data_IF_111371533815
#
_entry.id   IF_111371533815
#
_cell.length_a   1.000
_cell.length_b   1.000
_cell.length_c   1.000
_cell.angle_alpha   90.00
_cell.angle_beta   90.00
_cell.angle_gamma   90.00
#
_symmetry.space_group_name_H-M   'P 1'
#
loop_
_entity.id
_entity.type
_entity.pdbx_description
1 polymer ?
#
# COMPACT_ATOMS: atom_id res chain seq x y z
N UNK A 1 -3.04 17.25 -21.29
CA UNK A 1 -2.34 16.08 -20.62
C UNK A 1 -3.53 15.20 -20.74
N UNK A 2 -3.70 13.69 -21.77
CA UNK A 2 -4.53 12.96 -21.30
C UNK A 2 -3.35 11.90 -21.28
N UNK A 3 -3.64 11.31 -19.46
CA UNK A 3 -2.93 10.03 -19.02
C UNK A 3 -4.08 9.10 -18.91
N UNK A 4 -3.30 8.14 -19.90
CA UNK A 4 -3.98 6.82 -20.13
C UNK A 4 -3.92 5.68 -18.55
N UNK A 5 -4.65 5.26 -18.07
CA UNK A 5 -4.36 4.10 -16.72
C UNK A 5 -5.10 3.45 -17.42
N UNK A 6 -4.28 2.00 -17.46
CA UNK A 6 -4.84 0.90 -17.75
C UNK A 6 -5.01 -0.40 -16.55
N UNK A 7 -6.37 -0.08 -16.32
CA UNK A 7 -7.11 -1.09 -15.03
C UNK A 7 -7.95 -2.28 -16.10
N UNK A 8 -7.36 -3.66 -15.81
CA UNK A 8 -8.00 -4.41 -16.58
C UNK A 8 -9.62 -4.53 -16.19
N UNK A 9 -10.34 -4.65 -17.04
CA UNK A 9 -11.36 -4.94 -17.41
C UNK A 9 -12.47 -4.26 -17.76
N UNK A 10 -12.29 -3.04 -18.29
CA UNK A 10 -13.12 -1.84 -18.96
C UNK A 10 -12.20 -0.70 -19.48
N UNK A 11 -12.39 -0.32 -20.83
CA UNK A 11 -11.88 1.16 -21.18
C UNK A 11 -12.92 2.09 -20.74
N UNK A 12 -13.09 3.11 -20.15
CA UNK A 12 -13.49 4.55 -20.11
C UNK A 12 -12.71 5.83 -19.13
N UNK A 13 -13.59 6.71 -19.55
CA UNK A 13 -12.43 7.96 -19.04
C UNK A 13 -13.58 8.10 -17.42
N UNK A 14 -12.39 8.60 -16.79
CA UNK A 14 -12.89 8.67 -15.57
C UNK A 14 -13.05 10.54 -15.10
N UNK A 15 -14.10 11.45 -14.82
CA UNK A 15 -14.08 12.74 -15.02
C UNK A 15 -13.22 13.06 -13.66
N UNK A 16 -11.76 13.53 -13.64
CA UNK A 16 -11.07 14.07 -12.19
C UNK A 16 -11.66 14.89 -11.55
N UNK A 17 -13.05 15.22 -10.69
CA UNK A 17 -13.83 15.69 -9.40
C UNK A 17 -12.60 15.67 -8.47
N UNK A 18 -11.34 16.56 -8.42
CA UNK A 18 -11.20 16.77 -6.99
C UNK A 18 -12.04 18.14 -6.65
N UNK A 19 -13.17 17.97 -5.30
CA UNK A 19 -13.18 19.20 -4.59
C UNK A 19 -12.90 18.65 -3.26
N UNK A 20 -11.68 19.44 -2.53
CA UNK A 20 -11.27 19.23 -1.28
C UNK A 20 -12.35 20.31 -0.60
N UNK A 21 -12.99 19.85 0.45
CA UNK A 21 -13.56 20.92 1.31
C UNK A 21 -12.70 22.10 1.76
N UNK A 22 -12.87 23.25 1.66
CA UNK A 22 -12.15 24.34 2.52
C UNK A 22 -12.88 24.40 4.08
N UNK A 23 -11.89 24.28 4.98
CA UNK A 23 -12.35 25.19 6.50
C UNK A 23 -11.27 26.35 6.60
N UNK A 24 -12.11 27.53 6.82
CA UNK A 24 -11.68 28.34 6.80
C UNK A 24 -10.92 28.41 8.72
N UNK A 25 -10.73 29.38 8.69
CA UNK A 25 -9.46 29.36 9.75
C UNK A 25 -10.47 29.91 11.40
N UNK A 26 -9.96 29.46 12.62
CA UNK A 26 -10.45 29.92 14.25
C UNK A 26 -8.66 29.97 14.59
N UNK A 27 -7.98 30.90 15.13
CA UNK A 27 -6.91 31.50 15.77
C UNK A 27 -6.65 31.38 17.42
N UNK A 28 -5.73 29.90 18.08
CA UNK A 28 -5.96 30.60 19.73
C UNK A 28 -4.07 29.74 19.89
N UNK A 29 -3.50 30.58 19.91
CA UNK A 29 -2.22 30.37 21.24
C UNK A 29 -1.52 29.12 21.19
N UNK A 30 -0.07 29.03 20.75
CA UNK A 30 0.47 28.41 21.08
C UNK A 30 0.67 28.03 22.97
N UNK A 31 1.58 26.82 23.00
CA UNK A 31 2.95 26.45 23.90
C UNK A 31 3.25 25.32 23.81
N UNK A 32 5.21 25.64 23.76
CA UNK A 32 5.93 24.70 23.70
C UNK A 32 6.25 23.63 24.94
N UNK A 33 6.08 22.31 24.20
CA UNK A 33 6.74 21.46 25.01
C UNK A 33 7.65 20.46 23.83
N UNK A 34 8.78 20.04 23.65
CA UNK A 34 9.74 18.88 23.75
C UNK A 34 9.38 17.77 24.68
N UNK A 35 9.23 16.95 23.56
CA UNK A 35 9.50 15.12 24.15
C UNK A 35 10.68 14.26 23.48
N UNK A 36 11.48 14.66 24.18
CA UNK A 36 12.64 13.25 23.63
C UNK A 36 11.95 12.52 23.81
N UNK A 37 12.41 11.12 22.84
CA UNK A 37 11.51 9.58 23.00
C UNK A 37 12.76 8.65 24.15
N UNK A 38 12.49 8.64 25.27
CA UNK A 38 12.94 7.82 25.94
C UNK A 38 13.25 6.43 25.43
N UNK A 39 14.41 5.53 24.86
CA UNK A 39 14.53 4.19 24.88
C UNK A 39 14.13 3.54 26.04
N UNK A 40 13.50 2.59 26.21
CA UNK A 40 14.05 1.28 27.21
C UNK A 40 13.49 -0.11 26.26
N UNK A 41 14.49 -1.38 26.06
CA UNK A 41 13.44 -2.32 25.26
C UNK A 41 13.06 -3.60 27.02
N UNK A 42 11.57 -3.78 26.28
CA UNK A 42 11.39 -5.20 27.11
C UNK A 42 11.11 -6.19 26.56
N UNK A 43 11.92 -7.25 26.60
CA UNK A 43 11.55 -8.31 25.41
C UNK A 43 9.98 -8.77 25.87
N UNK A 44 9.27 -8.89 25.37
CA UNK A 44 8.50 -10.40 25.29
C UNK A 44 8.83 -10.96 24.04
N UNK A 45 9.43 -12.60 24.49
CA UNK A 45 9.81 -13.03 23.61
C UNK A 45 8.48 -13.87 23.12
N UNK A 46 7.98 -14.15 21.59
CA UNK A 46 7.25 -15.18 21.45
C UNK A 46 7.95 -16.77 21.98
N UNK A 47 7.48 -17.11 22.56
CA UNK A 47 7.20 -18.44 23.02
C UNK A 47 6.71 -19.22 21.93
N UNK A 48 8.20 -19.68 21.28
CA UNK A 48 7.55 -20.85 20.09
C UNK A 48 6.91 -22.44 20.97
N UNK A 49 5.60 -22.38 20.79
CA UNK A 49 5.09 -23.48 21.37
C UNK A 49 6.20 -24.92 20.47
N UNK A 50 7.14 -25.06 20.37
CA UNK A 50 7.87 -26.10 20.10
C UNK A 50 7.52 -27.46 21.01
N UNK A 51 7.55 -28.19 20.90
CA UNK A 51 6.98 -29.58 21.88
C UNK A 51 5.70 -29.48 22.92
N UNK A 52 4.70 -29.76 22.49
CA UNK A 52 3.49 -30.59 23.09
C UNK A 52 3.40 -31.69 22.16
N UNK A 53 4.01 -32.77 23.02
CA UNK A 53 3.83 -34.31 22.24
C UNK A 53 2.02 -34.65 21.73
N UNK A 54 2.33 -35.01 20.16
CA UNK A 54 1.10 -35.49 19.91
C UNK A 54 0.20 -36.35 20.40
N UNK A 55 -0.62 -36.69 21.11
CA UNK A 55 -0.69 -37.11 22.15
C UNK A 55 -1.75 -38.71 20.96
N UNK A 56 -1.19 -39.53 20.65
CA UNK A 56 -0.88 -40.55 20.27
C UNK A 56 -1.99 -41.25 20.87
N UNK A 57 -3.24 -41.80 20.42
CA UNK A 57 -4.79 -42.53 20.48
C UNK A 57 -4.52 -43.88 20.04
N UNK A 58 -3.36 -44.28 19.67
CA UNK A 58 -2.98 -45.62 19.37
C UNK A 58 -2.85 -47.01 20.73
N UNK A 59 -2.75 -46.75 21.77
CA UNK A 59 -2.80 -47.65 22.67
C UNK A 59 -4.12 -48.06 23.53
N UNK A 60 -5.89 -47.61 22.85
CA UNK A 60 -7.02 -48.49 23.19
C UNK A 60 -7.39 -49.52 22.38
N UNK A 61 -6.85 -49.97 21.14
CA UNK A 61 -7.36 -50.88 20.65
C UNK A 61 -6.98 -52.43 20.57
N UNK A 62 -5.83 -52.56 21.87
CA UNK A 62 -5.60 -54.35 21.81
C UNK A 62 -6.48 -54.45 24.01
N UNK A 63 -6.63 -55.64 23.38
CA UNK A 63 -7.18 -56.76 24.60
C UNK A 63 -8.40 -56.32 25.21
N UNK A 64 -9.30 -57.02 24.75
CA UNK A 64 -10.67 -57.69 25.41
C UNK A 64 -11.83 -57.45 25.52
N UNK A 65 -12.74 -57.83 25.32
CA UNK A 65 -14.29 -57.35 25.68
C UNK A 65 -14.21 -57.42 26.98
N UNK A 66 -13.92 -56.55 27.93
CA UNK A 66 -13.86 -56.49 29.15
C UNK A 66 -15.03 -55.77 29.67
N UNK A 67 -16.42 -56.42 29.41
CA UNK A 67 -17.54 -55.99 29.61
C UNK A 67 -17.72 -54.46 30.17
N UNK A 68 -17.66 -53.75 29.87
CA UNK A 68 -18.95 -52.24 29.61
C UNK A 68 -19.40 -52.65 29.54
N UNK A 69 -20.56 -53.63 30.10
CA UNK A 69 -22.25 -53.93 30.45
C UNK A 69 -22.41 -52.47 30.59
N UNK A 70 -23.24 -52.05 29.89
CA UNK A 70 -24.26 -51.16 30.29
C UNK A 70 -24.91 -51.12 31.88
N UNK A 71 -24.59 -50.74 32.89
CA UNK A 71 -24.45 -50.37 34.28
C UNK A 71 -25.84 -49.22 33.45
N UNK A 72 -26.50 -49.44 32.85
CA UNK A 72 -27.81 -48.69 32.68
C UNK A 72 -27.94 -48.73 34.00
N UNK A 73 -28.28 -47.56 34.90
CA UNK A 73 -29.06 -47.93 36.69
C UNK A 73 -30.33 -48.22 36.24
N UNK A 74 -30.37 -49.83 36.95
CA UNK A 74 -31.39 -50.01 37.26
C UNK A 74 -31.99 -49.37 37.78
N UNK A 75 -33.18 -48.41 38.08
CA UNK A 75 -33.66 -47.59 39.52
C UNK A 75 -34.47 -48.67 39.81
N UNK A 76 -33.81 -48.73 40.77
CA UNK A 76 -34.47 -50.22 41.87
C UNK A 76 -35.89 -48.66 42.16
N UNK A 77 -36.57 -49.47 42.29
CA UNK A 77 -38.18 -48.55 42.17
C UNK A 77 -38.47 -48.73 43.65
N UNK A 78 -37.55 -47.94 44.44
CA UNK A 78 -37.71 -47.33 45.82
C UNK A 78 -39.19 -46.25 45.51
N UNK A 79 -40.42 -46.11 45.83
CA UNK A 79 -41.57 -45.54 46.18
C UNK A 79 -41.06 -44.34 46.97
N UNK A 80 -40.05 -43.49 46.99
CA UNK A 80 -39.82 -42.01 46.51
C UNK A 80 -40.80 -42.08 46.00
N UNK A 81 -42.06 -40.65 45.93
CA UNK A 81 -43.09 -40.29 44.75
C UNK A 81 -41.78 -39.59 43.98
N UNK A 82 -42.10 -40.12 42.78
CA UNK A 82 -41.35 -39.54 41.87
C UNK A 82 -41.83 -38.08 41.08
N UNK A 83 -41.61 -37.47 42.05
CA UNK A 83 -42.45 -35.68 41.42
C UNK A 83 -41.81 -36.13 39.98
N UNK A 84 -42.76 -36.38 38.82
CA UNK A 84 -42.87 -36.17 37.64
C UNK A 84 -42.58 -34.74 37.22
N UNK A 85 -41.26 -34.53 37.34
CA UNK A 85 -40.78 -33.03 36.86
C UNK A 85 -41.04 -32.64 35.72
N UNK A 86 -42.37 -32.70 35.08
CA UNK A 86 -42.71 -32.67 34.13
C UNK A 86 -41.97 -31.34 33.72
N UNK A 87 -41.81 -30.17 35.02
CA UNK A 87 -40.57 -29.12 34.83
C UNK A 87 -39.40 -28.90 33.97
N UNK A 88 -38.70 -30.23 34.07
CA UNK A 88 -37.83 -31.39 33.74
C UNK A 88 -37.47 -31.22 32.39
N UNK A 89 -38.61 -31.56 31.83
CA UNK A 89 -38.63 -32.80 30.58
C UNK A 89 -38.73 -31.44 29.33
N UNK A 90 -39.49 -30.88 30.01
CA UNK A 90 -40.29 -29.65 29.09
C UNK A 90 -39.23 -28.38 29.01
N UNK A 91 -37.76 -28.08 30.47
CA UNK A 91 -37.27 -27.61 29.81
C UNK A 91 -35.88 -28.03 29.06
N UNK A 92 -35.47 -28.96 29.20
CA UNK A 92 -34.55 -29.88 28.46
C UNK A 92 -35.00 -29.94 26.73
N UNK A 93 -35.81 -30.02 26.51
CA UNK A 93 -36.89 -29.65 25.18
C UNK A 93 -36.57 -28.49 24.56
N UNK A 94 -37.02 -27.61 25.13
CA UNK A 94 -36.50 -26.01 24.91
C UNK A 94 -34.97 -25.80 24.72
N UNK A 95 -33.91 -26.24 25.62
CA UNK A 95 -32.81 -26.07 25.27
C UNK A 95 -32.16 -26.75 24.21
N UNK A 96 -33.05 -27.76 24.06
CA UNK A 96 -32.49 -28.35 22.96
C UNK A 96 -33.06 -27.73 21.50
N UNK A 97 -33.69 -26.81 21.39
CA UNK A 97 -34.19 -26.05 20.44
C UNK A 97 -33.39 -24.64 20.23
N UNK A 98 -33.03 -23.79 21.69
CA UNK A 98 -32.07 -22.84 21.49
C UNK A 98 -30.59 -23.70 20.80
N UNK A 99 -30.29 -24.84 21.49
CA UNK A 99 -28.63 -25.01 20.68
C UNK A 99 -29.01 -25.37 19.54
N UNK A 100 -29.99 -25.93 18.62
CA UNK A 100 -29.86 -26.30 17.18
C UNK A 100 -30.29 -24.77 16.82
N UNK A 101 -30.63 -23.77 17.20
CA UNK A 101 -30.94 -22.05 16.46
C UNK A 101 -29.50 -21.68 16.57
N UNK A 102 -28.90 -22.23 17.51
CA UNK A 102 -27.49 -21.72 17.82
C UNK A 102 -26.47 -22.10 16.96
N UNK A 103 -26.47 -23.69 16.88
CA UNK A 103 -25.77 -24.32 15.56
C UNK A 103 -25.40 -23.91 14.25
N UNK A 104 -27.19 -23.51 13.83
CA UNK A 104 -27.58 -23.17 12.67
C UNK A 104 -26.91 -21.60 12.01
N UNK A 105 -26.68 -20.97 13.45
CA UNK A 105 -25.94 -19.46 13.39
C UNK A 105 -24.70 -19.58 13.26
N UNK A 106 -24.06 -20.70 14.27
CA UNK A 106 -22.59 -20.47 14.15
C UNK A 106 -22.54 -21.66 12.76
N UNK A 107 -22.99 -22.12 12.01
CA UNK A 107 -22.29 -22.57 11.05
C UNK A 107 -22.82 -21.79 9.78
N UNK A 108 -23.39 -20.55 9.82
CA UNK A 108 -23.82 -19.75 9.02
C UNK A 108 -22.08 -18.24 9.05
N UNK A 109 -22.04 -18.50 10.39
CA UNK A 109 -21.08 -17.41 10.73
C UNK A 109 -19.78 -18.10 10.05
N UNK A 110 -19.37 -19.59 10.41
CA UNK A 110 -18.62 -20.14 9.73
C UNK A 110 -18.11 -20.15 8.05
N UNK A 111 -19.36 -20.12 7.88
CA UNK A 111 -19.48 -20.20 6.00
C UNK A 111 -18.81 -18.94 5.64
N UNK A 112 -19.22 -17.56 6.38
CA UNK A 112 -19.08 -16.39 6.24
C UNK A 112 -17.92 -15.81 6.39
N UNK A 113 -17.02 -16.38 7.51
CA UNK A 113 -15.58 -16.66 7.81
C UNK A 113 -14.86 -17.10 6.79
N UNK A 114 -15.49 -18.31 6.16
CA UNK A 114 -14.31 -19.15 5.15
C UNK A 114 -14.31 -17.92 4.12
N UNK A 115 -15.11 -17.76 3.36
CA UNK A 115 -15.74 -16.41 1.97
C UNK A 115 -14.46 -15.07 2.58
N UNK A 116 -14.69 -14.92 3.39
CA UNK A 116 -13.46 -13.79 4.01
C UNK A 116 -12.37 -13.90 4.05
N UNK A 117 -11.79 -15.16 4.60
CA UNK A 117 -10.52 -15.77 4.32
C UNK A 117 -10.37 -16.01 2.81
N UNK A 118 -11.20 -16.76 2.19
CA UNK A 118 -10.72 -16.75 0.32
C UNK A 118 -10.43 -15.08 0.01
N UNK A 119 -11.18 -14.24 0.54
CA UNK A 119 -11.35 -12.94 0.01
C UNK A 119 -10.01 -12.16 0.25
N UNK A 120 -9.62 -12.40 1.71
CA UNK A 120 -8.46 -12.21 1.79
C UNK A 120 -7.36 -12.06 0.86
N UNK A 121 -6.95 -13.35 1.50
CA UNK A 121 -6.20 -14.40 0.30
C UNK A 121 -6.02 -14.01 -0.64
N UNK A 122 -6.64 -13.81 -1.59
CA UNK A 122 -6.94 -13.31 -2.87
C UNK A 122 -6.38 -11.72 -3.05
N UNK A 123 -7.07 -10.68 -1.98
CA UNK A 123 -6.66 -9.87 -2.25
C UNK A 123 -5.13 -9.29 -1.21
N UNK A 124 -4.69 -10.05 -0.90
CA UNK A 124 -3.19 -10.23 -0.30
C UNK A 124 -2.51 -10.40 -1.48
N UNK A 125 -2.78 -11.62 -2.60
CA UNK A 125 -2.03 -11.93 -3.74
C UNK A 125 -2.07 -10.55 -4.95
N UNK A 126 -3.20 -10.40 -5.15
CA UNK A 126 -2.97 -9.22 -5.65
C UNK A 126 -2.32 -7.52 -5.29
N UNK A 127 -2.18 -7.50 -3.50
CA UNK A 127 -1.41 -6.47 -3.01
C UNK A 127 -0.04 -6.52 -3.92
N UNK A 128 0.42 -8.06 -3.02
CA UNK A 128 1.83 -8.11 -3.44
C UNK A 128 2.31 -8.60 -4.62
N UNK A 129 1.57 -8.45 -5.39
CA UNK A 129 1.72 -8.61 -7.39
C UNK A 129 1.77 -7.12 -7.68
N UNK A 130 1.39 -6.03 -7.58
CA UNK A 130 1.25 -4.54 -7.33
C UNK A 130 2.49 -3.96 -6.55
N UNK A 131 2.72 -4.91 -5.55
CA UNK A 131 4.14 -4.46 -5.01
C UNK A 131 5.53 -4.75 -5.65
N UNK A 132 5.38 -5.77 -6.56
CA UNK A 132 6.84 -6.13 -6.76
C UNK A 132 6.62 -5.58 -8.47
N UNK A 133 5.34 -4.90 -9.25
CA UNK A 133 5.48 -3.75 -10.44
C UNK A 133 6.17 -2.82 -9.97
N UNK A 134 5.65 -1.95 -8.75
CA UNK A 134 6.20 -0.95 -8.05
C UNK A 134 7.60 -1.24 -7.73
N UNK A 135 8.00 -1.97 -7.35
CA UNK A 135 9.83 -2.42 -7.01
C UNK A 135 11.08 -2.26 -8.72
N UNK A 136 10.10 -2.51 -9.18
CA UNK A 136 10.56 -2.44 -10.94
C UNK A 136 10.38 -1.16 -11.45
N UNK A 137 9.37 -0.83 -11.60
CA UNK A 137 9.40 0.85 -11.58
C UNK A 137 10.19 1.76 -10.84
N UNK A 138 10.25 1.42 -9.48
CA UNK A 138 11.45 2.33 -8.80
C UNK A 138 12.72 1.85 -9.37
N UNK A 139 13.02 0.81 -9.98
CA UNK A 139 14.73 0.74 -10.48
C UNK A 139 14.79 1.35 -11.61
N UNK A 140 13.99 1.55 -12.76
CA UNK A 140 13.48 1.94 -14.40
C UNK A 140 14.21 3.57 -13.59
N UNK A 141 13.08 3.96 -13.18
CA UNK A 141 12.92 5.56 -12.77
C UNK A 141 14.36 6.17 -12.03
N UNK A 142 14.76 5.37 -11.79
CA UNK A 142 16.44 5.06 -11.23
C UNK A 142 17.75 5.56 -11.97
N UNK A 143 17.38 4.98 -12.89
CA UNK A 143 18.49 5.03 -14.07
C UNK A 143 18.00 5.80 -14.78
N UNK A 144 16.68 5.71 -15.06
CA UNK A 144 16.43 7.07 -15.95
C UNK A 144 16.72 8.55 -15.59
N UNK A 145 16.64 8.88 -14.24
CA UNK A 145 17.17 10.20 -13.58
C UNK A 145 18.54 10.17 -14.03
N UNK A 146 19.57 9.56 -13.64
CA UNK A 146 20.99 8.93 -14.02
C UNK A 146 20.97 9.83 -15.65
N UNK A 147 20.62 8.74 -16.50
CA UNK A 147 20.52 8.97 -17.99
C UNK A 147 20.19 10.60 -17.88
N UNK A 148 19.29 11.17 -17.75
CA UNK A 148 18.34 12.45 -17.94
C UNK A 148 19.49 13.02 -17.44
N UNK A 149 20.19 13.17 -16.14
CA UNK A 149 21.53 13.54 -15.63
C UNK A 149 22.77 13.70 -16.20
N UNK A 150 23.33 12.85 -17.10
CA UNK A 150 24.18 13.05 -18.01
C UNK A 150 23.46 13.38 -19.58
N UNK A 151 22.70 13.91 -19.72
CA UNK A 151 21.55 14.47 -21.25
C UNK A 151 22.41 16.01 -20.86
N UNK A 152 21.05 16.20 -19.49
CA UNK A 152 21.72 17.46 -19.13
C UNK A 152 22.53 17.99 -19.39
N UNK A 153 23.88 17.52 -18.58
CA UNK A 153 25.37 18.13 -18.57
C UNK A 153 25.77 17.99 -19.41
N UNK A 154 25.78 16.89 -20.92
CA UNK A 154 26.05 17.16 -22.33
C UNK A 154 25.84 18.12 -22.77
N UNK A 155 24.68 18.75 -22.85
CA UNK A 155 23.57 19.91 -23.45
C UNK A 155 24.44 21.49 -22.89
N UNK A 156 25.07 21.21 -21.53
CA UNK A 156 25.13 22.44 -20.58
C UNK A 156 26.61 22.99 -21.49
N UNK A 157 27.16 21.50 -21.76
CA UNK A 157 28.94 21.66 -22.33
C UNK A 157 28.64 22.97 -23.60
N UNK A 158 27.79 21.79 -24.47
CA UNK A 158 27.42 22.31 -26.07
C UNK A 158 26.93 24.10 -25.61
N UNK A 159 26.08 24.28 -25.53
CA UNK A 159 25.21 25.58 -24.53
C UNK A 159 26.15 26.37 -24.36
N UNK A 160 27.52 26.23 -23.63
CA UNK A 160 28.49 27.01 -23.10
C UNK A 160 29.85 27.00 -24.11
N UNK A 161 29.96 26.24 -24.86
CA UNK A 161 30.25 26.13 -26.74
C UNK A 161 29.64 27.05 -27.67
N UNK A 162 28.86 27.05 -27.77
CA UNK A 162 28.32 27.73 -28.76
C UNK A 162 27.96 29.50 -27.96
N UNK A 163 27.66 29.89 -26.79
CA UNK A 163 27.78 30.65 -25.81
C UNK A 163 29.41 31.81 -26.39
N UNK A 164 30.26 30.64 -25.83
CA UNK A 164 31.57 31.54 -26.61
C UNK A 164 32.06 31.97 -27.73
N UNK A 165 31.75 30.89 -29.02
CA UNK A 165 31.66 31.08 -30.25
C UNK A 165 30.89 32.44 -31.11
N UNK A 166 29.58 32.47 -29.99
CA UNK A 166 28.62 34.17 -30.33
C UNK A 166 29.40 34.94 -29.89
N UNK A 167 30.21 34.83 -28.78
CA UNK A 167 30.77 36.01 -27.91
C UNK A 167 31.72 36.61 -29.00
N UNK A 168 32.64 35.62 -29.60
CA UNK A 168 33.80 36.39 -30.73
C UNK A 168 33.13 36.63 -31.51
N UNK A 169 32.26 35.86 -32.33
CA UNK A 169 31.34 36.43 -33.34
C UNK A 169 31.01 37.67 -33.17
N UNK A 170 30.12 37.89 -31.99
CA UNK A 170 29.89 39.60 -31.78
C UNK A 170 31.05 40.55 -31.79
N UNK A 171 32.29 40.18 -30.84
CA UNK A 171 33.59 41.01 -31.38
C UNK A 171 33.54 41.23 -33.04
N UNK A 172 34.03 40.43 -33.54
CA UNK A 172 34.58 40.25 -34.78
C UNK A 172 33.35 41.20 -35.80
N UNK A 173 31.89 40.93 -35.31
CA UNK A 173 30.61 42.36 -35.97
C UNK A 173 31.58 43.58 -36.15
N UNK A 174 32.13 43.93 -34.18
CA UNK A 174 31.98 45.25 -34.13
C UNK A 174 33.05 45.76 -34.27
N UNK A 175 34.23 45.36 -34.54
CA UNK A 175 35.37 45.75 -35.77
C UNK A 175 35.10 45.47 -36.95
N UNK A 176 34.19 44.84 -37.42
CA UNK A 176 33.77 45.22 -38.77
C UNK A 176 33.40 46.44 -38.92
N UNK A 177 32.04 46.32 -38.50
CA UNK A 177 31.63 47.68 -37.92
C UNK A 177 32.05 49.03 -37.92
N UNK A 178 33.09 49.30 -36.80
CA UNK A 178 33.61 50.16 -37.02
C UNK A 178 34.71 50.49 -38.42
N UNK A 179 35.09 49.26 -38.71
CA UNK A 179 35.99 49.65 -40.14
C UNK A 179 34.74 50.34 -41.30
N UNK A 180 33.40 49.54 -41.35
CA UNK A 180 33.05 50.26 -42.63
C UNK A 180 32.65 51.98 -42.33
N UNK A 181 32.50 52.18 -40.85
CA UNK A 181 31.85 53.58 -40.67
C UNK A 181 33.46 54.66 -40.74
N UNK A 182 34.66 54.01 -40.75
CA UNK A 182 35.74 54.75 -41.19
C UNK A 182 35.51 54.75 -43.28
N UNK A 183 35.32 53.86 -43.76
CA UNK A 183 35.34 53.76 -44.55
C UNK A 183 34.10 54.81 -45.59
N UNK A 184 32.69 54.29 -45.05
CA UNK A 184 31.94 55.49 -45.32
C UNK A 184 32.59 57.50 -44.95
N UNK A 185 33.65 57.23 -43.96
CA UNK A 185 33.30 58.90 -43.49
C UNK A 185 34.67 59.48 -44.49
N UNK A 186 35.74 58.72 -44.52
CA UNK A 186 36.78 58.99 -45.75
C UNK A 186 36.31 59.07 -47.50
N UNK A 187 35.36 58.26 -47.81
CA UNK A 187 34.23 58.38 -48.84
C UNK A 187 33.55 59.52 -48.88
N UNK A 188 32.72 60.12 -48.06
CA UNK A 188 32.14 61.25 -48.11
C UNK A 188 33.09 62.51 -48.16
N UNK A 189 34.55 62.29 -47.58
CA UNK A 189 34.79 63.34 -47.73
C UNK A 189 35.73 63.18 -49.00
N UNK A 190 35.99 62.42 -49.37
CA UNK A 190 36.39 62.48 -51.13
C UNK A 190 35.78 62.71 -52.39
N UNK A 191 34.30 62.67 -51.94
CA UNK A 191 33.15 63.13 -52.89
C UNK A 191 33.12 64.57 -52.88
N UNK A 192 33.21 64.99 -51.43
CA UNK A 192 32.92 66.45 -51.13
C UNK A 192 34.11 67.23 -52.49
N UNK A 193 35.48 66.52 -51.84
CA UNK A 193 36.55 66.99 -52.95
C UNK A 193 36.50 66.91 -53.78
N UNK A 194 36.06 66.16 -54.96
CA UNK A 194 35.42 65.89 -56.26
C UNK A 194 34.26 66.98 -56.64
N UNK A 195 33.45 67.00 -55.62
CA UNK A 195 32.37 68.08 -56.45
C UNK A 195 32.54 69.46 -56.12
N UNK A 196 34.25 70.05 -55.67
CA UNK A 196 34.76 71.33 -55.62
C UNK A 196 35.20 71.44 -57.23
#
# INVERSE_FOLDING_TARGET
>A
SKVECYNYHKRGHFARECRAPRSQDTKHKESTRRFVPVETPTSAALVSCDGLGGYDWSNQAEDGPTNFSLMAYSSTSSNSNVSTDSNCLSSCLENSKILKEQNEQLLKDLRTSKINDITYKTGLESVEARLLVYKKNKSIYKEDIKLLKREIHLREVAITELRRKLELAQKQKDEIQLTVENFENSSKNLSKLLNC
#
